data_IF_053851555702
#
_entry.id   IF_053851555702
#
_cell.length_a   1.000
_cell.length_b   1.000
_cell.length_c   1.000
_cell.angle_alpha   90.00
_cell.angle_beta   90.00
_cell.angle_gamma   90.00
#
_symmetry.space_group_name_H-M   'P 1'
#
loop_
_entity.id
_entity.type
_entity.pdbx_description
1 polymer ?
#
# COMPACT_ATOMS: atom_id res chain seq x y z
N UNK A 1 -3.23 24.28 -14.89
CA UNK A 1 -2.27 23.60 -14.03
C UNK A 1 -1.58 24.18 -12.72
N UNK A 2 -0.36 25.03 -13.11
CA UNK A 2 0.24 25.43 -11.36
C UNK A 2 -0.29 26.13 -9.96
N UNK A 3 -1.73 26.60 -10.53
CA UNK A 3 -2.61 27.00 -8.90
C UNK A 3 -3.13 25.51 -8.69
N UNK A 4 -3.67 24.75 -9.36
CA UNK A 4 -3.95 23.40 -9.01
C UNK A 4 -2.48 22.72 -7.92
N UNK A 5 -1.44 22.61 -8.67
CA UNK A 5 -0.19 22.21 -7.76
C UNK A 5 0.30 23.01 -6.78
N UNK A 6 -0.24 23.80 -6.45
CA UNK A 6 0.26 24.53 -5.70
C UNK A 6 -0.80 24.80 -4.65
N UNK A 7 -2.33 24.41 -4.96
CA UNK A 7 -3.22 24.02 -4.07
C UNK A 7 -2.85 22.76 -3.39
N UNK A 8 -2.88 21.75 -4.07
CA UNK A 8 -2.58 20.56 -3.55
C UNK A 8 -1.32 20.54 -2.33
N UNK A 9 -0.38 21.10 -3.14
CA UNK A 9 1.18 21.20 -1.93
C UNK A 9 0.53 21.64 -0.82
N UNK A 10 0.03 23.39 -0.97
CA UNK A 10 -0.51 23.56 0.55
C UNK A 10 -1.33 22.81 1.29
N UNK A 11 -2.51 22.16 1.16
CA UNK A 11 -3.15 21.24 1.58
C UNK A 11 -2.44 20.58 2.25
N UNK A 12 -1.61 19.42 1.58
CA UNK A 12 -0.19 18.71 2.37
C UNK A 12 0.33 19.36 3.57
N UNK A 13 0.58 20.66 3.76
CA UNK A 13 1.17 20.89 5.13
C UNK A 13 -0.05 21.12 6.34
N UNK A 14 -1.02 21.20 6.43
CA UNK A 14 -2.03 20.71 7.30
C UNK A 14 -2.19 19.34 7.48
N UNK A 15 -2.34 18.54 6.58
CA UNK A 15 -2.64 16.89 6.36
C UNK A 15 -1.16 16.33 7.40
N UNK A 16 -0.15 16.83 7.07
CA UNK A 16 1.21 16.28 7.41
C UNK A 16 1.09 16.96 8.86
N UNK A 17 1.04 17.70 9.09
CA UNK A 17 0.69 17.94 10.73
C UNK A 17 0.23 17.42 11.73
N UNK A 18 -0.98 17.45 10.84
CA UNK A 18 -2.32 16.79 11.76
C UNK A 18 -2.03 15.20 11.90
N UNK A 19 -1.01 14.06 10.78
CA UNK A 19 -1.11 13.31 10.76
C UNK A 19 0.28 12.91 11.44
N UNK A 20 1.27 13.69 11.49
CA UNK A 20 2.87 13.48 12.48
C UNK A 20 1.96 14.00 14.07
N UNK A 21 1.01 14.73 14.34
CA UNK A 21 0.77 15.00 15.39
C UNK A 21 0.42 14.03 15.85
N UNK A 22 -1.31 13.55 15.31
CA UNK A 22 -1.56 12.25 15.63
C UNK A 22 -0.99 10.98 15.88
N UNK A 23 -0.08 10.91 14.99
CA UNK A 23 1.09 9.67 15.27
C UNK A 23 1.82 9.95 16.63
N UNK A 24 2.93 10.98 17.04
CA UNK A 24 3.19 11.57 17.76
C UNK A 24 2.35 11.17 19.48
N UNK A 25 1.31 11.16 18.86
CA UNK A 25 0.53 11.50 20.30
C UNK A 25 -0.29 10.12 20.26
N UNK A 26 -0.29 9.38 19.40
CA UNK A 26 -0.81 8.01 19.90
C UNK A 26 0.68 7.08 20.53
N UNK A 27 1.78 7.21 19.48
CA UNK A 27 2.84 6.54 20.51
C UNK A 27 2.72 7.07 21.83
N UNK A 28 2.59 8.60 22.19
CA UNK A 28 2.52 8.38 23.39
C UNK A 28 2.00 7.92 24.63
N UNK A 29 0.94 7.80 23.82
CA UNK A 29 -0.65 7.38 24.62
C UNK A 29 -0.62 5.91 24.52
N UNK A 30 0.20 4.85 24.29
CA UNK A 30 0.50 3.77 24.45
C UNK A 30 1.27 3.28 25.44
N UNK A 31 1.95 4.16 26.26
CA UNK A 31 2.84 4.15 27.47
C UNK A 31 3.72 3.04 27.88
N UNK A 32 4.27 2.81 26.63
CA UNK A 32 5.36 2.23 26.75
C UNK A 32 6.81 2.89 25.46
N UNK A 33 7.58 2.70 25.74
CA UNK A 33 9.17 3.44 24.32
C UNK A 33 9.89 1.96 23.83
N UNK A 34 10.92 2.45 22.96
CA UNK A 34 11.81 1.07 22.84
C UNK A 34 12.78 0.97 24.09
N UNK A 35 12.85 1.67 24.55
CA UNK A 35 13.58 1.75 25.71
C UNK A 35 13.15 0.56 26.56
N UNK A 36 11.93 0.73 26.92
CA UNK A 36 11.10 -0.24 27.85
C UNK A 36 11.33 -1.58 27.11
N UNK A 37 10.50 -1.51 25.90
CA UNK A 37 10.75 -2.68 25.24
C UNK A 37 12.13 -3.56 25.14
N UNK A 38 12.94 -2.96 25.22
CA UNK A 38 13.88 -3.29 24.61
C UNK A 38 15.42 -4.05 26.18
N UNK A 39 14.72 -3.51 27.05
CA UNK A 39 15.63 -3.46 28.64
C UNK A 39 14.66 -3.99 29.58
N UNK A 40 13.06 -3.33 29.87
CA UNK A 40 12.54 -3.40 30.75
C UNK A 40 11.82 -5.03 30.99
N UNK A 41 11.63 -5.82 30.02
CA UNK A 41 11.04 -7.24 29.88
C UNK A 41 12.46 -8.11 30.66
N UNK A 42 13.39 -7.90 30.64
CA UNK A 42 14.86 -8.82 30.68
C UNK A 42 14.90 -8.85 31.99
N UNK A 43 14.54 -8.49 32.75
CA UNK A 43 15.00 -8.16 34.40
C UNK A 43 16.55 -7.98 34.54
N UNK A 44 17.69 -7.86 33.78
CA UNK A 44 19.35 -7.45 33.12
C UNK A 44 19.87 -6.35 33.78
N UNK A 45 18.89 -5.15 33.39
CA UNK A 45 19.58 -3.69 33.56
C UNK A 45 18.78 -3.24 34.21
N UNK A 46 19.73 -2.26 35.32
CA UNK A 46 19.15 -1.14 36.19
C UNK A 46 18.52 -0.79 36.16
N UNK A 47 17.50 0.43 36.52
CA UNK A 47 16.19 1.51 36.24
C UNK A 47 17.26 2.75 35.83
N UNK A 48 18.52 2.85 36.37
CA UNK A 48 19.39 3.97 36.02
C UNK A 48 20.07 3.78 35.10
N UNK A 49 20.34 2.93 34.36
CA UNK A 49 20.67 2.63 32.68
C UNK A 49 19.39 3.16 31.93
N UNK A 50 17.84 2.83 32.45
CA UNK A 50 17.14 3.02 31.61
C UNK A 50 16.72 4.17 31.23
N UNK A 51 16.72 5.06 32.66
CA UNK A 51 16.50 6.37 32.79
C UNK A 51 17.38 7.48 31.79
N UNK A 52 18.47 6.55 32.49
CA UNK A 52 19.83 7.71 31.50
C UNK A 52 19.62 7.68 29.94
N UNK A 53 19.28 5.99 29.50
CA UNK A 53 19.43 6.13 28.07
C UNK A 53 17.96 7.16 27.59
N UNK A 54 16.90 7.13 28.21
CA UNK A 54 16.09 8.09 28.31
C UNK A 54 16.18 9.27 28.21
N UNK A 55 16.74 9.80 28.70
CA UNK A 55 17.63 11.51 28.79
C UNK A 55 17.97 11.83 28.02
N UNK A 56 19.33 10.50 27.43
CA UNK A 56 20.02 10.54 26.36
C UNK A 56 19.09 10.56 24.64
N UNK A 57 18.26 10.55 24.65
CA UNK A 57 17.21 10.36 23.80
C UNK A 57 16.13 11.16 23.91
N UNK A 58 16.20 11.71 24.83
CA UNK A 58 15.78 13.35 24.98
C UNK A 58 13.95 12.50 25.51
N UNK A 59 14.00 11.85 26.03
CA UNK A 59 11.98 10.93 26.07
C UNK A 59 11.48 11.61 27.43
N UNK A 60 12.74 11.89 28.12
CA UNK A 60 12.25 12.74 29.92
C UNK A 60 11.25 14.07 29.49
N UNK A 61 11.85 14.49 28.23
CA UNK A 61 10.88 16.19 28.02
C UNK A 61 9.71 16.32 27.88
N UNK A 62 9.14 17.67 28.07
CA UNK A 62 7.82 17.49 27.55
C UNK A 62 7.33 17.37 26.54
N UNK A 63 5.97 16.70 26.38
CA UNK A 63 5.61 15.88 24.71
C UNK A 63 5.53 17.04 24.03
N UNK A 64 5.45 18.21 23.83
CA UNK A 64 5.42 19.12 22.64
C UNK A 64 6.61 19.69 22.60
N UNK A 65 7.74 19.60 23.57
CA UNK A 65 8.89 20.18 23.46
C UNK A 65 9.92 18.74 22.44
N UNK A 66 9.39 17.59 22.51
CA UNK A 66 9.51 16.68 21.62
C UNK A 66 9.28 16.58 20.47
N UNK A 67 7.78 16.93 20.64
CA UNK A 67 7.12 17.11 19.09
C UNK A 67 8.33 17.92 18.03
N UNK A 68 8.06 19.47 18.59
CA UNK A 68 8.31 20.29 18.39
C UNK A 68 10.13 20.27 17.80
N UNK A 69 10.53 19.73 18.41
CA UNK A 69 12.20 18.89 18.65
C UNK A 69 12.17 18.14 17.29
N UNK A 70 11.51 17.36 17.08
CA UNK A 70 11.65 16.32 15.76
C UNK A 70 11.13 17.02 14.93
N UNK A 71 9.70 17.61 14.65
CA UNK A 71 9.23 18.36 13.42
C UNK A 71 10.63 19.31 12.70
N UNK A 72 11.11 20.39 13.38
CA UNK A 72 12.41 20.83 13.34
C UNK A 72 13.11 20.41 12.81
N UNK A 73 13.76 19.10 13.12
CA UNK A 73 14.58 18.07 12.68
C UNK A 73 14.28 17.66 10.95
N UNK A 74 13.13 16.98 11.03
CA UNK A 74 12.58 16.69 9.84
C UNK A 74 12.35 17.85 8.67
N UNK A 75 12.23 19.08 9.06
CA UNK A 75 12.25 20.25 8.13
C UNK A 75 13.66 20.68 7.50
N UNK A 76 14.84 20.28 8.73
CA UNK A 76 16.07 20.34 7.96
C UNK A 76 16.90 19.29 7.33
N UNK A 77 15.94 18.04 7.46
CA UNK A 77 16.21 16.99 6.50
C UNK A 77 16.60 15.31 7.44
N UNK A 78 17.11 15.93 8.90
CA UNK A 78 17.13 14.96 10.11
C UNK A 78 16.08 14.06 10.73
N UNK A 79 15.89 12.71 10.22
CA UNK A 79 14.66 12.43 10.77
C UNK A 79 14.90 11.41 11.93
N UNK A 80 16.61 11.81 12.21
CA UNK A 80 17.06 11.34 13.77
C UNK A 80 17.21 9.73 13.38
N UNK A 81 17.85 9.06 14.74
CA UNK A 81 18.35 7.75 14.58
C UNK A 81 17.36 6.19 15.55
N UNK A 82 17.31 5.72 15.07
CA UNK A 82 16.56 4.83 15.18
C UNK A 82 16.89 4.16 16.91
N UNK A 83 15.75 4.03 17.63
CA UNK A 83 16.45 4.05 19.40
C UNK A 83 16.26 2.51 19.03
N UNK A 84 16.47 1.38 18.33
CA UNK A 84 16.17 0.17 17.79
C UNK A 84 17.31 -0.53 17.34
N UNK A 85 18.10 0.30 16.37
CA UNK A 85 19.10 -0.26 15.80
C UNK A 85 19.85 0.92 15.64
N UNK A 86 19.77 2.03 16.19
CA UNK A 86 20.94 2.91 16.20
C UNK A 86 21.38 4.17 14.89
N UNK A 87 20.65 2.96 14.00
CA UNK A 87 20.49 3.41 12.45
C UNK A 87 20.01 5.20 11.71
N UNK A 88 20.77 5.38 10.64
CA UNK A 88 20.06 6.86 10.40
C UNK A 88 18.44 6.68 9.90
N UNK A 89 17.55 6.92 10.15
CA UNK A 89 16.27 6.58 9.64
C UNK A 89 16.28 6.77 8.44
N UNK A 90 15.92 8.01 8.16
CA UNK A 90 16.27 8.41 6.73
C UNK A 90 16.90 7.55 5.49
N UNK A 91 17.91 7.26 5.62
CA UNK A 91 18.80 6.31 5.10
C UNK A 91 18.50 5.05 4.98
N UNK A 92 17.98 4.22 6.15
CA UNK A 92 17.33 3.07 6.44
C UNK A 92 16.27 2.59 5.79
N UNK A 93 15.45 4.08 5.36
CA UNK A 93 13.77 4.02 4.91
C UNK A 93 14.10 4.20 3.20
N UNK A 94 15.10 4.70 3.16
CA UNK A 94 15.31 5.07 1.13
C UNK A 94 15.49 3.88 0.53
N UNK A 95 16.83 3.29 1.52
CA UNK A 95 17.23 1.55 0.97
C UNK A 95 16.29 0.74 0.73
N UNK A 96 14.99 0.64 1.75
CA UNK A 96 13.67 -0.55 1.31
C UNK A 96 13.00 0.03 0.70
N UNK A 97 12.79 1.67 -0.04
CA UNK A 97 11.84 2.10 -0.39
C UNK A 97 11.73 1.46 -2.09
N UNK A 98 12.72 0.69 -2.79
CA UNK A 98 12.80 0.24 -4.08
C UNK A 98 12.24 -0.93 -3.92
N UNK A 99 12.22 -1.73 -3.00
CA UNK A 99 11.55 -3.03 -2.87
C UNK A 99 9.86 -3.22 -2.79
N UNK A 100 9.00 -2.49 -1.69
CA UNK A 100 8.17 -1.87 -2.07
C UNK A 100 7.49 -1.30 -3.12
N UNK A 101 8.32 -0.32 -3.79
CA UNK A 101 7.53 0.15 -5.18
C UNK A 101 7.54 -0.92 -6.25
N UNK A 102 9.09 -1.52 -6.36
CA UNK A 102 9.05 -2.96 -7.01
C UNK A 102 7.95 -3.52 -6.94
N UNK A 103 7.50 -4.26 -5.51
CA UNK A 103 5.92 -5.26 -4.98
C UNK A 103 4.70 -4.33 -5.71
N UNK A 104 4.52 -3.30 -5.26
CA UNK A 104 3.83 -2.19 -5.78
C UNK A 104 3.44 -2.13 -7.61
N UNK A 105 4.56 -2.08 -7.74
CA UNK A 105 4.41 -2.13 -9.63
C UNK A 105 4.14 -3.58 -10.11
N UNK A 106 4.65 -4.30 -9.83
CA UNK A 106 3.93 -5.73 -10.28
C UNK A 106 2.86 -6.25 -9.90
N UNK A 107 2.34 -5.72 -8.88
CA UNK A 107 0.96 -6.06 -8.22
C UNK A 107 0.03 -5.62 -8.85
N UNK A 108 -0.14 -3.94 -9.29
CA UNK A 108 -0.67 -3.04 -10.13
C UNK A 108 -0.96 -3.96 -11.35
N UNK A 109 0.45 -4.35 -12.15
CA UNK A 109 0.61 -4.72 -13.49
C UNK A 109 0.19 -6.45 -12.96
N UNK A 110 -0.02 -6.86 -12.42
CA UNK A 110 -0.88 -8.33 -12.84
C UNK A 110 -2.25 -7.74 -11.81
N UNK A 111 -2.56 -7.18 -11.59
CA UNK A 111 -3.81 -6.60 -10.71
C UNK A 111 -4.54 -6.11 -12.69
N UNK A 112 -3.81 -5.36 -13.32
CA UNK A 112 -4.91 -5.17 -14.65
C UNK A 112 -4.67 -6.03 -15.53
N UNK A 113 -3.46 -6.67 -15.63
CA UNK A 113 -3.70 -8.02 -16.90
C UNK A 113 -4.57 -9.07 -16.19
N UNK A 114 -5.47 -9.53 -15.24
CA UNK A 114 -6.22 -10.04 -14.25
C UNK A 114 -7.51 -9.51 -14.88
N UNK A 115 -7.80 -7.98 -13.86
CA UNK A 115 -9.41 -7.72 -13.47
C UNK A 115 -9.53 -7.23 -14.68
N UNK A 116 -8.76 -6.61 -15.76
CA UNK A 116 -9.56 -5.57 -17.32
C UNK A 116 -10.22 -6.92 -18.12
N UNK A 117 -9.21 -7.78 -18.92
CA UNK A 117 -9.91 -8.90 -19.21
C UNK A 117 -10.99 -9.54 -18.70
N UNK A 118 -10.66 -10.14 -17.34
CA UNK A 118 -11.95 -10.57 -16.67
C UNK A 118 -13.48 -9.28 -17.01
N UNK A 119 -12.86 -8.35 -16.11
CA UNK A 119 -14.20 -7.01 -16.24
C UNK A 119 -14.77 -7.11 -17.63
N UNK A 120 -13.79 -6.92 -18.69
CA UNK A 120 -14.50 -6.88 -20.13
C UNK A 120 -15.67 -8.03 -20.34
N UNK A 121 -15.11 -9.27 -20.10
CA UNK A 121 -15.37 -10.81 -20.43
C UNK A 121 -16.97 -10.25 -19.69
N UNK A 122 -16.87 -10.79 -18.17
CA UNK A 122 -18.19 -10.28 -17.72
C UNK A 122 -19.10 -9.31 -17.74
N UNK A 123 -18.79 -8.19 -18.66
CA UNK A 123 -19.51 -6.87 -19.10
C UNK A 123 -20.39 -7.35 -20.33
N UNK A 124 -19.34 -8.30 -21.64
CA UNK A 124 -19.89 -8.52 -23.01
C UNK A 124 -20.59 -9.71 -23.06
N UNK A 125 -20.61 -10.54 -21.55
CA UNK A 125 -21.32 -11.68 -21.55
C UNK A 125 -22.34 -11.30 -20.10
N UNK A 126 -22.56 -10.22 -20.04
CA UNK A 126 -24.02 -9.97 -19.52
C UNK A 126 -25.05 -10.67 -18.90
N UNK A 127 -25.69 -11.20 -17.90
CA UNK A 127 -26.50 -12.16 -17.27
C UNK A 127 -26.34 -13.70 -18.15
N UNK A 128 -24.73 -14.16 -18.39
CA UNK A 128 -24.81 -15.32 -18.91
C UNK A 128 -24.07 -15.79 -17.85
N UNK A 129 -24.08 -17.26 -18.11
CA UNK A 129 -23.18 -18.26 -17.09
C UNK A 129 -21.43 -17.88 -16.35
N UNK A 130 -21.01 -16.97 -17.46
CA UNK A 130 -19.52 -16.38 -17.43
C UNK A 130 -20.00 -15.25 -16.20
N UNK A 131 -20.81 -14.47 -16.68
CA UNK A 131 -20.99 -13.47 -15.80
C UNK A 131 -20.87 -13.76 -14.32
N UNK A 132 -21.75 -14.90 -14.02
CA UNK A 132 -22.00 -15.22 -12.50
C UNK A 132 -20.85 -15.23 -12.12
N UNK A 133 -20.20 -16.69 -12.95
CA UNK A 133 -19.10 -17.37 -12.28
C UNK A 133 -18.03 -16.36 -12.18
N UNK A 134 -17.66 -15.61 -13.28
CA UNK A 134 -16.50 -14.20 -12.55
C UNK A 134 -17.11 -13.51 -11.28
N UNK A 135 -18.48 -12.90 -11.37
CA UNK A 135 -18.66 -12.37 -10.00
C UNK A 135 -18.86 -13.19 -8.70
N UNK A 136 -19.33 -14.43 -9.39
CA UNK A 136 -18.99 -15.17 -7.90
C UNK A 136 -17.50 -15.43 -7.14
N UNK A 137 -16.67 -15.19 -8.69
CA UNK A 137 -15.47 -15.64 -8.07
C UNK A 137 -14.93 -14.40 -7.14
N UNK A 138 -15.19 -13.14 -7.77
CA UNK A 138 -15.09 -11.61 -7.17
C UNK A 138 -15.56 -11.83 -5.88
N UNK A 139 -16.38 -12.17 -5.68
CA UNK A 139 -17.29 -12.14 -4.57
C UNK A 139 -16.33 -12.97 -3.23
N UNK A 140 -16.01 -14.13 -3.63
CA UNK A 140 -14.70 -14.87 -3.13
C UNK A 140 -13.82 -14.13 -2.75
N UNK A 141 -13.19 -13.49 -3.83
CA UNK A 141 -11.30 -13.13 -3.51
C UNK A 141 -11.93 -11.80 -2.58
N UNK A 142 -12.74 -10.96 -2.57
CA UNK A 142 -13.01 -9.79 -1.43
C UNK A 142 -13.24 -10.02 -0.37
N UNK A 143 -13.86 -11.47 0.00
CA UNK A 143 -14.22 -11.85 1.39
C UNK A 143 -13.18 -12.11 2.11
N UNK A 144 -12.17 -12.62 1.33
CA UNK A 144 -10.60 -13.74 1.95
C UNK A 144 -10.07 -12.20 2.26
N UNK A 145 -9.48 -12.39 3.68
CA UNK A 145 -8.67 -11.51 4.24
C UNK A 145 -7.13 -12.10 3.39
N UNK A 146 -6.23 -10.83 2.97
CA UNK A 146 -5.10 -10.89 2.22
C UNK A 146 -4.00 -11.69 2.97
N UNK A 147 -4.03 -11.69 3.70
CA UNK A 147 -3.22 -12.75 4.99
C UNK A 147 -3.41 -13.67 4.60
N UNK A 148 -4.66 -14.47 4.78
CA UNK A 148 -4.98 -16.09 4.39
C UNK A 148 -5.15 -16.53 3.12
N UNK A 149 -5.07 -15.28 2.13
CA UNK A 149 -5.05 -15.94 0.88
C UNK A 149 -3.42 -15.94 0.70
N UNK A 150 -2.29 -15.46 1.21
CA UNK A 150 -0.88 -15.19 1.22
C UNK A 150 -0.32 -16.85 2.01
N UNK A 151 -0.84 -16.73 2.88
CA UNK A 151 -0.89 -18.51 3.70
C UNK A 151 -1.22 -19.61 2.69
N UNK A 152 -2.48 -19.70 1.79
CA UNK A 152 -2.87 -20.47 1.04
C UNK A 152 -2.23 -20.66 0.11
N UNK A 153 -1.55 -19.34 -0.66
CA UNK A 153 -0.69 -19.83 -1.81
C UNK A 153 0.95 -20.00 -1.60
N UNK A 154 1.65 -19.76 0.21
CA UNK A 154 2.68 -20.21 0.75
C UNK A 154 2.69 -21.52 0.79
N UNK A 155 1.27 -22.31 1.79
CA UNK A 155 0.75 -23.81 1.61
C UNK A 155 1.02 -24.31 0.32
N UNK A 156 0.55 -23.90 -0.93
CA UNK A 156 0.34 -24.57 -1.54
C UNK A 156 1.82 -25.10 -2.84
N UNK A 157 2.34 -23.36 -3.10
CA UNK A 157 3.44 -22.95 -3.63
C UNK A 157 4.72 -23.26 -3.29
N UNK A 158 4.97 -23.23 -1.90
CA UNK A 158 6.11 -23.37 -1.32
C UNK A 158 6.43 -24.54 -0.59
N UNK A 159 5.74 -24.84 -0.01
CA UNK A 159 5.57 -26.39 0.94
C UNK A 159 5.11 -27.58 0.48
N UNK A 160 4.03 -27.64 -0.38
CA UNK A 160 3.42 -28.65 -0.98
C UNK A 160 3.91 -29.07 -2.30
N UNK A 161 4.38 -27.88 -3.28
CA UNK A 161 4.63 -28.09 -4.57
C UNK A 161 6.48 -27.75 -4.22
N UNK A 162 6.64 -26.83 -3.70
CA UNK A 162 8.08 -26.45 -3.72
C UNK A 162 8.52 -25.83 -4.57
N UNK A 163 8.12 -24.95 -5.30
CA UNK A 163 7.78 -24.60 -6.71
C UNK A 163 8.77 -23.15 -6.35
N UNK A 164 8.39 -22.55 -5.08
CA UNK A 164 8.34 -20.94 -4.80
C UNK A 164 9.03 -21.10 -3.73
N UNK A 165 10.17 -19.74 -3.17
CA UNK A 165 10.57 -19.99 -1.84
C UNK A 165 9.47 -19.51 -0.80
N UNK A 166 9.73 -20.08 0.41
CA UNK A 166 8.80 -19.81 1.61
C UNK A 166 8.86 -18.51 1.95
N UNK A 167 10.18 -17.98 2.13
CA UNK A 167 10.69 -16.54 2.34
C UNK A 167 11.95 -15.79 1.76
N UNK A 168 11.53 -14.32 1.57
CA UNK A 168 11.99 -13.46 0.33
C UNK A 168 13.68 -13.65 0.63
N UNK A 169 14.58 -14.11 0.18
CA UNK A 169 16.21 -14.40 -0.02
C UNK A 169 16.67 -12.78 -0.60
N UNK A 170 15.93 -11.37 -0.11
CA UNK A 170 16.68 -10.12 -0.97
C UNK A 170 15.38 -10.17 -2.51
N UNK A 171 15.82 -9.16 -3.12
CA UNK A 171 14.74 -8.78 -4.01
C UNK A 171 15.16 -9.76 -5.16
N UNK A 172 14.13 -10.49 -5.41
CA UNK A 172 14.37 -11.29 -7.37
C UNK A 172 13.15 -11.81 -7.40
N UNK A 173 12.82 -11.87 -8.61
CA UNK A 173 11.48 -12.45 -9.76
C UNK A 173 11.04 -13.14 -8.66
N UNK A 174 11.48 -14.52 -8.46
CA UNK A 174 11.03 -15.81 -7.64
C UNK A 174 10.73 -15.34 -6.60
N UNK A 175 11.32 -14.71 -5.89
CA UNK A 175 10.87 -14.00 -4.76
C UNK A 175 10.03 -13.25 -4.20
N UNK A 176 9.67 -12.30 -5.36
CA UNK A 176 8.42 -11.76 -5.75
C UNK A 176 6.64 -12.34 -5.86
N UNK A 177 6.97 -13.46 -6.62
CA UNK A 177 5.76 -14.31 -7.29
C UNK A 177 4.42 -14.26 -6.10
N UNK A 178 5.21 -14.61 -5.20
CA UNK A 178 4.14 -15.09 -4.17
C UNK A 178 3.14 -13.44 -3.44
N UNK A 179 4.16 -12.82 -2.82
CA UNK A 179 3.50 -11.55 -2.74
C UNK A 179 2.65 -10.99 -3.91
N UNK A 180 3.44 -10.66 -4.98
CA UNK A 180 2.63 -10.12 -6.23
C UNK A 180 0.93 -10.55 -6.17
N UNK A 181 1.42 -12.15 -6.13
CA UNK A 181 -0.29 -12.75 -6.72
C UNK A 181 -0.82 -12.59 -5.65
N UNK A 182 -0.41 -12.43 -4.31
CA UNK A 182 -1.70 -12.55 -3.22
C UNK A 182 -2.17 -11.16 -3.03
N UNK A 183 -1.66 -10.06 -3.70
CA UNK A 183 -1.92 -8.57 -3.53
C UNK A 183 -2.83 -8.80 -5.05
N UNK A 184 -2.47 -9.12 -6.12
CA UNK A 184 -2.88 -8.85 -6.96
C UNK A 184 -4.59 -10.05 -7.37
N UNK A 185 -4.59 -10.59 -6.06
CA UNK A 185 -5.91 -11.40 -6.59
C UNK A 185 -6.89 -10.56 -5.74
N UNK A 186 -6.60 -10.18 -4.46
CA UNK A 186 -6.96 -9.48 -3.78
C UNK A 186 -7.75 -8.46 -4.36
N UNK A 187 -7.01 -8.04 -5.19
CA UNK A 187 -7.46 -6.53 -5.71
C UNK A 187 -7.89 -6.88 -7.02
N UNK A 188 -7.78 -7.43 -8.04
CA UNK A 188 -8.63 -8.25 -8.76
C UNK A 188 -10.05 -8.34 -8.80
N UNK A 189 -10.22 -8.90 -7.57
CA UNK A 189 -11.78 -9.44 -7.53
C UNK A 189 -12.46 -7.85 -7.23
N UNK A 190 -12.03 -6.75 -6.67
CA UNK A 190 -12.78 -5.12 -6.35
C UNK A 190 -12.65 -4.79 -8.03
N UNK A 191 -11.72 -5.18 -8.61
CA UNK A 191 -11.52 -4.03 -10.16
C UNK A 191 -12.09 -4.29 -11.21
N UNK A 192 -12.22 -5.98 -11.14
CA UNK A 192 -13.07 -6.86 -12.12
C UNK A 192 -14.40 -6.59 -12.31
N UNK A 193 -14.90 -6.01 -10.92
CA UNK A 193 -16.29 -5.87 -10.88
C UNK A 193 -16.58 -4.48 -11.51
N UNK A 194 -15.35 -2.83 -11.07
CA UNK A 194 -15.24 -2.02 -11.55
C UNK A 194 -15.66 -1.54 -12.62
N UNK A 195 -14.48 -2.65 -13.63
CA UNK A 195 -14.36 -2.80 -14.95
C UNK A 195 -15.52 -3.44 -15.17
N UNK A 196 -16.23 -4.04 -15.44
CA UNK A 196 -17.23 -4.71 -15.07
C UNK A 196 -18.68 -3.27 -15.82
N UNK A 197 -18.69 -2.80 -14.38
CA UNK A 197 -19.62 -1.46 -14.58
C UNK A 197 -19.40 -0.38 -15.48
N UNK A 198 -18.23 -0.26 -15.15
CA UNK A 198 -17.73 1.03 -16.40
C UNK A 198 -17.93 0.34 -17.78
N UNK A 199 -17.66 -0.77 -17.89
CA UNK A 199 -17.64 -0.84 -19.46
C UNK A 199 -19.26 -1.49 -20.07
N UNK A 200 -20.02 -2.00 -18.87
CA UNK A 200 -21.52 -2.00 -18.47
C UNK A 200 -22.44 -0.79 -19.19
N UNK A 201 -21.77 -0.01 -18.22
CA UNK A 201 -22.08 2.00 -18.39
C UNK A 201 -22.19 2.32 -19.90
N UNK A 202 -20.89 2.23 -20.60
CA UNK A 202 -20.80 2.42 -21.54
C UNK A 202 -21.26 1.65 -23.04
N UNK A 203 -21.47 0.77 -22.67
CA UNK A 203 -22.39 -0.42 -23.30
C UNK A 203 -23.60 0.17 -24.14
N UNK A 204 -24.67 0.35 -22.77
CA UNK A 204 -26.22 1.31 -22.73
C UNK A 204 -26.26 2.36 -23.33
N UNK A 205 -25.23 3.25 -24.01
CA UNK A 205 -24.81 4.81 -23.96
C UNK A 205 -25.60 4.59 -25.91
N UNK A 206 -26.20 5.79 -25.76
CA UNK A 206 -27.01 6.01 -27.46
C UNK A 206 -25.70 6.24 -28.49
N UNK A 207 -24.55 6.46 -28.21
CA UNK A 207 -23.75 6.09 -29.28
C UNK A 207 -23.45 4.58 -29.68
N UNK A 208 -23.82 3.84 -28.92
CA UNK A 208 -23.41 2.43 -28.83
C UNK A 208 -24.81 1.95 -29.99
N UNK A 209 -25.75 2.10 -29.68
CA UNK A 209 -27.10 1.99 -30.14
C UNK A 209 -27.23 2.46 -31.85
N UNK A 210 -26.64 3.93 -31.64
CA UNK A 210 -26.63 4.77 -33.14
C UNK A 210 -25.09 4.18 -33.97
N UNK A 211 -24.23 3.18 -32.94
CA UNK A 211 -23.69 2.63 -33.93
C UNK A 211 -23.81 0.98 -34.47
N UNK A 212 -24.75 0.30 -33.89
CA UNK A 212 -25.49 -0.79 -34.09
C UNK A 212 -26.30 -0.43 -35.20
N UNK A 213 -27.17 0.65 -34.90
CA UNK A 213 -27.85 1.01 -36.16
C UNK A 213 -27.71 1.33 -37.58
N UNK A 214 -26.26 1.75 -37.64
CA UNK A 214 -25.34 1.65 -38.75
C UNK A 214 -24.76 0.67 -38.92
N UNK A 215 -24.82 -0.28 -38.20
CA UNK A 215 -24.48 -1.77 -39.16
C UNK A 215 -22.57 -1.93 -38.60
N UNK A 216 -22.00 -1.23 -37.58
CA UNK A 216 -20.44 -1.43 -37.08
C UNK A 216 -20.26 -2.48 -36.27
N UNK A 217 -19.55 -3.46 -36.66
CA UNK A 217 -19.32 -4.74 -35.94
C UNK A 217 -19.23 -4.67 -34.15
N UNK A 218 -19.67 -5.57 -34.13
CA UNK A 218 -19.68 -5.18 -32.07
C UNK A 218 -18.36 -4.89 -31.81
N UNK A 219 -17.33 -5.80 -32.22
CA UNK A 219 -15.64 -5.60 -31.78
C UNK A 219 -15.50 -4.66 -31.97
N UNK A 220 -15.47 -3.91 -33.04
CA UNK A 220 -15.03 -2.48 -33.21
C UNK A 220 -15.66 -1.40 -32.15
N UNK A 221 -17.16 -1.19 -31.86
CA UNK A 221 -17.98 -0.51 -31.15
C UNK A 221 -17.08 -0.49 -29.92
N UNK A 222 -16.78 -2.60 -29.42
CA UNK A 222 -16.08 -2.44 -28.15
C UNK A 222 -14.75 -1.86 -27.56
N UNK A 223 -13.76 -2.55 -28.69
CA UNK A 223 -12.16 -1.49 -29.07
C UNK A 223 -11.95 -0.09 -29.32
N UNK A 224 -13.30 0.29 -30.23
CA UNK A 224 -12.63 1.36 -30.32
C UNK A 224 -13.48 2.96 -29.49
N UNK A 225 -14.22 2.24 -29.46
CA UNK A 225 -15.45 3.33 -28.81
C UNK A 225 -15.60 2.92 -27.05
N UNK A 226 -16.01 2.02 -26.81
CA UNK A 226 -16.48 1.44 -25.39
C UNK A 226 -15.25 1.62 -24.49
N UNK A 227 -14.38 0.49 -25.01
CA UNK A 227 -13.12 0.70 -23.85
C UNK A 227 -12.23 1.59 -23.89
N UNK A 228 -12.16 2.81 -24.90
CA UNK A 228 -12.04 4.28 -24.65
C UNK A 228 -12.63 5.08 -23.69
N UNK A 229 -13.84 4.70 -23.90
CA UNK A 229 -14.34 5.89 -22.58
C UNK A 229 -14.36 5.32 -21.42
N UNK A 230 -14.32 4.04 -21.24
CA UNK A 230 -14.30 3.18 -19.86
C UNK A 230 -13.12 3.20 -19.73
N UNK A 231 -12.02 3.29 -20.25
CA UNK A 231 -10.25 3.61 -19.57
C UNK A 231 -10.03 4.84 -19.07
N UNK A 232 -10.61 6.41 -19.05
CA UNK A 232 -10.62 6.91 -18.01
C UNK A 232 -11.52 6.99 -17.02
N UNK A 233 -12.31 5.78 -16.49
CA UNK A 233 -12.91 5.42 -15.22
C UNK A 233 -11.87 4.55 -14.59
N UNK A 234 -11.52 3.38 -15.48
CA UNK A 234 -10.64 2.61 -15.35
C UNK A 234 -9.62 3.10 -14.61
N UNK A 235 -8.86 3.85 -15.55
CA UNK A 235 -7.49 4.66 -14.55
C UNK A 235 -7.46 5.53 -13.38
N UNK A 236 -8.45 5.86 -13.26
CA UNK A 236 -8.88 6.82 -12.54
C UNK A 236 -9.20 5.90 -11.17
N UNK A 237 -9.97 4.84 -11.31
CA UNK A 237 -10.09 3.82 -10.00
C UNK A 237 -8.41 3.11 -9.82
N UNK A 238 -7.87 2.63 -10.62
CA UNK A 238 -6.64 2.03 -10.64
C UNK A 238 -5.69 3.13 -9.82
N UNK A 239 -5.44 4.12 -10.68
CA UNK A 239 -4.82 5.37 -9.57
C UNK A 239 -5.01 5.60 -8.39
N UNK A 240 -5.85 5.57 -8.02
CA UNK A 240 -6.15 5.83 -6.59
C UNK A 240 -6.28 4.68 -5.92
N UNK A 241 -6.31 3.66 -6.05
CA UNK A 241 -5.82 1.91 -5.34
C UNK A 241 -4.35 2.05 -5.37
N UNK A 242 -3.29 2.46 -6.04
CA UNK A 242 -1.87 2.47 -5.51
C UNK A 242 -1.66 2.85 -4.49
N UNK A 243 -2.84 4.38 -4.17
CA UNK A 243 -2.08 4.53 -2.83
C UNK A 243 -2.86 3.75 -1.46
N UNK A 244 -3.73 3.13 -1.67
CA UNK A 244 -4.24 2.16 -0.86
C UNK A 244 -3.43 1.09 -0.74
N UNK A 245 -2.64 0.36 -1.86
CA UNK A 245 -1.69 -0.66 -2.04
C UNK A 245 -0.82 -0.05 -0.93
N UNK A 246 0.21 1.14 -1.77
CA UNK A 246 1.25 1.24 -0.57
C UNK A 246 1.04 1.03 0.86
N UNK A 247 0.02 1.16 1.84
CA UNK A 247 -0.43 1.32 3.16
C UNK A 247 -0.97 -0.42 2.92
N UNK A 248 -1.03 -1.11 2.44
CA UNK A 248 -1.51 -2.67 2.66
C UNK A 248 -0.56 -3.62 2.15
N UNK A 249 0.40 -3.09 1.96
CA UNK A 249 1.68 -4.05 1.60
C UNK A 249 2.31 -4.44 2.50
N UNK A 250 2.02 -4.06 3.92
CA UNK A 250 3.10 -3.72 4.87
C UNK A 250 2.55 -5.38 5.47
N UNK A 251 1.74 -6.03 5.59
CA UNK A 251 1.07 -7.07 5.97
C UNK A 251 1.74 -8.35 5.14
N UNK A 252 1.80 -7.98 4.30
CA UNK A 252 2.53 -8.91 2.95
C UNK A 252 3.95 -9.03 2.91
N UNK A 253 4.61 -7.85 2.98
CA UNK A 253 5.79 -7.82 3.10
C UNK A 253 6.55 -8.75 4.02
N UNK A 254 5.51 -8.01 5.74
CA UNK A 254 6.03 -9.12 6.69
C UNK A 254 5.85 -10.92 7.01
N UNK A 255 4.78 -11.69 6.29
CA UNK A 255 4.55 -12.73 6.15
C UNK A 255 5.69 -13.07 5.44
N UNK A 256 5.80 -12.54 4.10
CA UNK A 256 6.59 -13.08 3.28
C UNK A 256 8.31 -12.33 3.21
N UNK A 257 8.29 -11.90 4.63
CA UNK A 257 9.87 -11.16 4.86
C UNK A 257 10.46 -10.60 3.60
N UNK A 258 9.69 -10.04 2.50
CA UNK A 258 10.14 -9.26 1.93
C UNK A 258 10.62 -7.81 2.40
N UNK A 259 11.59 -7.49 2.03
CA UNK A 259 12.86 -6.70 2.59
C UNK A 259 12.15 -5.07 2.10
N UNK A 260 11.08 -4.87 2.14
CA UNK A 260 10.57 -3.09 1.84
C UNK A 260 10.03 -2.82 2.91
N UNK A 261 9.64 -1.12 2.88
CA UNK A 261 8.90 -0.01 4.03
C UNK A 261 7.89 -0.56 4.59
N UNK A 262 7.29 -1.58 4.51
CA UNK A 262 6.09 -2.09 4.93
C UNK A 262 6.30 -3.06 6.20
N UNK A 263 7.66 -3.82 5.99
CA UNK A 263 8.05 -5.01 6.78
C UNK A 263 8.31 -3.92 7.85
N UNK A 264 9.40 -2.98 7.89
CA UNK A 264 10.69 -1.87 8.18
C UNK A 264 9.24 -1.22 9.34
N UNK A 265 8.02 -0.82 9.10
CA UNK A 265 6.95 -0.47 9.51
C UNK A 265 6.48 -1.31 10.78
N UNK A 266 6.28 -2.39 10.21
CA UNK A 266 5.69 -3.63 11.50
C UNK A 266 6.87 -4.04 12.33
N UNK A 267 8.24 -3.73 11.98
CA UNK A 267 8.78 -4.26 13.07
C UNK A 267 9.32 -3.05 13.67
N UNK A 268 9.28 -1.66 13.22
CA UNK A 268 9.34 -0.43 14.03
C UNK A 268 8.38 -0.57 15.08
N UNK A 269 6.80 -0.62 14.90
CA UNK A 269 5.52 -0.79 15.46
C UNK A 269 6.36 -1.71 16.66
N UNK A 270 6.25 -3.16 16.22
CA UNK A 270 6.61 -3.87 17.30
C UNK A 270 7.59 -3.55 18.22
N UNK A 271 8.86 -2.84 17.87
CA UNK A 271 9.62 -2.76 18.64
C UNK A 271 9.75 -1.29 19.44
N UNK A 272 8.52 -0.94 19.14
CA UNK A 272 7.82 0.66 19.72
C UNK A 272 9.13 1.73 19.15
N UNK A 273 9.67 1.71 17.91
CA UNK A 273 10.93 2.56 17.19
C UNK A 273 10.32 3.90 16.59
N UNK A 274 9.97 4.75 17.22
CA UNK A 274 9.38 6.05 17.36
C UNK A 274 10.03 6.67 16.55
N UNK A 275 11.19 7.44 16.11
CA UNK A 275 11.50 7.72 14.92
C UNK A 275 11.31 7.42 13.69
N UNK A 276 11.37 5.78 13.60
CA UNK A 276 11.13 5.37 12.51
C UNK A 276 10.00 4.68 12.33
N UNK A 277 8.82 4.58 13.07
CA UNK A 277 7.68 4.80 12.86
C UNK A 277 6.92 6.19 11.81
N UNK A 278 7.46 7.37 12.78
CA UNK A 278 7.22 8.89 12.12
C UNK A 278 8.02 9.41 10.78
N UNK A 279 8.83 8.45 10.58
CA UNK A 279 9.44 8.70 9.32
C UNK A 279 8.46 7.65 8.30
N UNK A 280 8.38 6.40 8.31
CA UNK A 280 7.28 5.97 7.68
C UNK A 280 5.94 6.67 7.60
N UNK A 281 5.09 6.91 8.57
CA UNK A 281 3.76 8.08 8.51
C UNK A 281 4.24 9.29 7.39
N UNK A 282 5.06 9.79 7.86
CA UNK A 282 5.60 11.18 6.91
C UNK A 282 5.68 10.49 5.76
N UNK A 283 6.79 9.86 5.03
CA UNK A 283 6.96 9.14 3.64
C UNK A 283 5.92 8.88 3.30
N UNK A 284 5.08 7.90 3.41
CA UNK A 284 3.75 7.24 3.39
C UNK A 284 2.15 8.52 2.89
N UNK A 285 2.75 9.70 3.64
CA UNK A 285 1.55 10.34 3.27
C UNK A 285 2.26 11.27 2.16
N UNK A 286 3.47 11.38 2.29
CA UNK A 286 4.26 12.53 0.92
C UNK A 286 3.42 11.94 -0.27
N UNK A 287 4.46 10.14 -0.22
CA UNK A 287 3.91 9.22 -1.38
C UNK A 287 2.72 9.20 -1.82
N UNK A 288 1.60 8.92 -0.88
CA UNK A 288 0.25 9.20 -0.87
C UNK A 288 -0.02 10.37 -1.98
N UNK A 289 0.05 11.56 -1.63
CA UNK A 289 -0.04 12.53 -2.58
C UNK A 289 0.45 12.97 -3.20
N UNK A 290 1.66 12.53 -3.61
CA UNK A 290 2.44 12.41 -5.18
C UNK A 290 1.76 11.50 -5.72
N UNK A 291 1.12 10.31 -5.52
CA UNK A 291 0.38 9.61 -6.56
C UNK A 291 -0.49 10.08 -7.15
N UNK A 292 -1.71 10.81 -5.66
CA UNK A 292 -2.69 11.42 -6.46
C UNK A 292 -3.00 12.70 -7.27
N UNK A 293 -1.32 13.27 -6.63
CA UNK A 293 -1.37 14.35 -7.73
C UNK A 293 -0.97 14.04 -9.40
N UNK A 294 -0.15 12.96 -9.52
CA UNK A 294 -0.15 12.30 -10.88
C UNK A 294 -1.12 11.87 -11.44
N UNK A 295 -2.01 11.57 -10.24
CA UNK A 295 -2.90 10.77 -10.90
C UNK A 295 -4.28 11.74 -11.44
N UNK A 296 -4.45 13.07 -10.57
CA UNK A 296 -5.52 13.95 -11.44
C UNK A 296 -5.45 14.77 -12.40
#
# INVERSE_FOLDING_TARGET
MRRYILKRLLQLIPVLLGVTFLSFAMMRLAGSDAITELYGDKGAVSQEIIDAKRAELGLDRPFLSQYFSWLGGLLTGDMGTSYVSGRDVFGTFVSKLPATLLLTALSVAATVLLSVPLGILAAVRHDRFTDYFLRFCSFIGNALPNFFVALLLMQVFSIRWRLLPVLSEGISLRSAVLPTLTLAIAMSAKYMRQVRAAVLEELNRDYVTGARARGVREGVILGGSVLRCAMLTILTLLALSVGSLLGGTAIIESIFQWDGVGKLAVEAITMRDYPMIQAYVVWMAVIYVAVNLVTD
#
